data_IF_258380687973
#
_entry.id   IF_258380687973
#
_cell.length_a   1.000
_cell.length_b   1.000
_cell.length_c   1.000
_cell.angle_alpha   90.00
_cell.angle_beta   90.00
_cell.angle_gamma   90.00
#
_symmetry.space_group_name_H-M   'P 1'
#
loop_
_entity.id
_entity.type
_entity.pdbx_description
1 polymer ?
#
# COMPACT_ATOMS: atom_id res chain seq x y z
N UNK A 1 -10.86 -1.99 22.93
CA UNK A 1 -9.90 -2.08 22.68
C UNK A 1 -9.00 -0.33 22.34
N UNK A 2 -8.59 0.49 23.13
CA UNK A 2 -7.80 1.39 23.04
C UNK A 2 -6.97 1.67 21.87
N UNK A 3 -7.09 2.24 20.60
CA UNK A 3 -6.58 2.76 19.32
C UNK A 3 -5.40 3.99 19.61
N UNK A 4 -5.29 3.82 20.93
CA UNK A 4 -4.18 4.85 21.39
C UNK A 4 -2.98 4.27 21.79
N UNK A 5 -1.52 4.83 20.97
CA UNK A 5 -0.27 4.95 21.06
C UNK A 5 0.42 5.55 22.43
N UNK A 6 1.03 4.88 23.11
CA UNK A 6 1.42 4.57 24.38
C UNK A 6 3.47 5.89 23.98
N UNK A 7 3.42 5.78 22.53
CA UNK A 7 4.84 6.46 22.71
C UNK A 7 4.41 6.98 21.16
N UNK A 8 5.36 8.06 20.94
CA UNK A 8 6.02 8.98 19.78
C UNK A 8 5.95 7.38 18.94
N UNK A 9 6.86 7.23 18.69
CA UNK A 9 7.43 5.73 17.98
C UNK A 9 6.07 4.55 17.61
N UNK A 10 5.71 4.41 18.75
CA UNK A 10 4.36 3.40 18.47
C UNK A 10 3.12 4.07 17.54
N UNK A 11 3.08 5.87 17.59
CA UNK A 11 1.84 6.08 16.55
C UNK A 11 2.37 6.47 15.17
N UNK A 12 3.73 6.58 15.04
CA UNK A 12 4.47 6.51 13.80
C UNK A 12 4.51 5.07 13.50
N UNK A 13 4.50 3.98 13.59
CA UNK A 13 4.58 2.75 13.33
C UNK A 13 2.85 2.25 13.09
N UNK A 14 2.36 2.70 13.95
CA UNK A 14 0.70 2.59 13.64
C UNK A 14 0.32 3.47 12.25
N UNK A 15 0.68 4.16 11.90
CA UNK A 15 0.28 5.46 10.72
C UNK A 15 0.70 4.57 9.60
N UNK A 16 2.13 4.02 9.92
CA UNK A 16 2.75 2.94 8.84
C UNK A 16 2.14 1.84 8.20
N UNK A 17 2.09 1.36 9.04
CA UNK A 17 1.09 0.30 8.79
C UNK A 17 -0.59 0.70 8.35
N UNK A 18 -1.28 1.01 9.03
CA UNK A 18 -2.08 1.88 8.72
C UNK A 18 -2.26 2.08 6.88
N UNK A 19 -1.32 2.92 6.57
CA UNK A 19 -0.85 3.20 5.10
C UNK A 19 -0.76 2.31 4.34
N UNK A 20 0.26 1.11 4.86
CA UNK A 20 0.45 -0.30 4.16
C UNK A 20 -0.54 -0.40 4.13
N UNK A 21 -1.27 -1.12 4.90
CA UNK A 21 -2.65 -1.64 4.59
C UNK A 21 -3.93 -0.84 3.78
N UNK A 22 -4.21 0.06 3.65
CA UNK A 22 -5.01 0.83 2.38
C UNK A 22 -4.05 0.89 1.25
N UNK A 23 -2.87 0.73 0.64
CA UNK A 23 -2.02 0.82 -0.16
C UNK A 23 -2.37 -0.88 -0.42
N UNK A 24 -1.98 -1.97 0.00
CA UNK A 24 -1.79 -3.35 -0.50
C UNK A 24 -3.82 -3.27 -0.80
N UNK A 25 -4.75 -3.10 -0.20
CA UNK A 25 -5.82 -3.21 -0.32
C UNK A 25 -6.63 -2.14 -1.46
N UNK A 26 -6.01 -1.10 -2.29
CA UNK A 26 -6.28 -0.60 -3.25
C UNK A 26 -5.94 -1.49 -4.36
N UNK A 27 -4.52 -1.79 -3.98
CA UNK A 27 -3.65 -2.56 -5.49
C UNK A 27 -4.28 -4.10 -5.72
N UNK A 28 -4.81 -4.53 -4.44
CA UNK A 28 -5.39 -5.57 -4.50
C UNK A 28 -4.43 -6.85 -3.90
N UNK A 29 -3.86 -6.62 -3.10
CA UNK A 29 -2.54 -7.45 -2.48
C UNK A 29 -2.87 -7.46 -1.26
N UNK A 30 -3.24 -8.87 -0.65
CA UNK A 30 -2.77 -8.91 0.47
C UNK A 30 -1.90 -8.97 1.32
N UNK A 31 -1.93 -8.07 2.71
CA UNK A 31 -1.20 -6.94 3.41
C UNK A 31 -0.18 -8.15 4.23
N UNK A 32 -0.98 -9.35 4.41
CA UNK A 32 0.09 -10.67 5.26
C UNK A 32 0.98 -10.92 4.29
N UNK A 33 0.43 -10.91 3.32
CA UNK A 33 1.54 -12.13 1.98
C UNK A 33 2.39 -11.05 1.77
N UNK A 34 2.21 -9.37 1.42
CA UNK A 34 3.42 -8.65 1.72
C UNK A 34 3.93 -8.49 2.66
N UNK A 35 3.75 -8.22 3.89
CA UNK A 35 4.85 -8.28 5.08
C UNK A 35 5.50 -9.35 4.91
N UNK A 36 4.86 -10.89 4.57
CA UNK A 36 5.53 -11.92 4.72
C UNK A 36 7.13 -12.18 3.97
N UNK A 37 6.71 -11.23 2.69
CA UNK A 37 7.81 -11.45 1.30
C UNK A 37 9.06 -10.35 1.74
N UNK A 38 8.32 -9.47 2.62
CA UNK A 38 9.64 -8.42 2.72
C UNK A 38 10.11 -8.72 4.03
N UNK A 39 9.45 -9.27 4.98
CA UNK A 39 10.17 -10.11 6.62
C UNK A 39 11.28 -10.88 6.14
N UNK A 40 10.86 -11.95 4.64
CA UNK A 40 11.70 -13.15 4.40
C UNK A 40 12.52 -12.56 3.32
N UNK A 41 12.08 -11.53 2.94
CA UNK A 41 12.96 -11.05 1.70
C UNK A 41 13.04 -11.61 0.36
N UNK A 42 11.42 -12.49 0.40
CA UNK A 42 11.45 -13.52 -0.77
C UNK A 42 11.44 -13.19 -2.23
N UNK A 43 10.87 -11.44 -2.26
CA UNK A 43 11.04 -10.82 -3.67
C UNK A 43 10.08 -11.00 -4.27
N UNK A 44 8.55 -11.71 -3.97
CA UNK A 44 7.99 -12.61 -4.78
C UNK A 44 6.82 -11.08 -5.47
N UNK A 45 6.63 -10.33 -4.43
CA UNK A 45 5.64 -8.90 -4.74
C UNK A 45 6.87 -8.58 -5.19
N UNK A 46 6.26 -7.33 -6.30
CA UNK A 46 7.12 -6.40 -6.35
C UNK A 46 6.70 -5.11 -5.63
N UNK A 47 7.90 -3.87 -5.69
CA UNK A 47 7.59 -2.65 -5.16
C UNK A 47 6.06 -2.27 -5.41
N UNK A 48 5.26 -1.71 -3.83
CA UNK A 48 3.83 -1.54 -3.88
C UNK A 48 3.99 0.26 -5.38
N UNK A 49 5.22 0.93 -4.84
CA UNK A 49 5.56 1.85 -6.11
C UNK A 49 5.57 1.70 -7.63
N UNK A 50 6.07 0.19 -7.61
CA UNK A 50 6.06 -0.39 -9.28
C UNK A 50 4.83 -0.64 -9.77
N UNK A 51 3.87 -1.36 -8.83
CA UNK A 51 2.51 -1.73 -9.10
C UNK A 51 1.49 -0.42 -9.03
N UNK A 52 1.92 0.43 -8.76
CA UNK A 52 0.79 1.55 -8.32
C UNK A 52 1.28 2.39 -10.13
N UNK A 53 2.38 2.10 -10.57
CA UNK A 53 2.98 3.11 -11.60
C UNK A 53 2.22 2.55 -12.73
N UNK A 54 2.28 0.68 -12.64
CA UNK A 54 1.79 -0.29 -13.68
C UNK A 54 0.16 -0.17 -14.10
N UNK A 55 -0.37 0.22 -12.64
CA UNK A 55 -1.78 0.18 -13.21
C UNK A 55 -2.67 1.85 -12.70
N UNK A 56 -1.33 2.86 -12.92
CA UNK A 56 -1.74 4.50 -13.78
C UNK A 56 -1.46 3.84 -15.37
N UNK A 57 -0.55 3.46 -15.85
CA UNK A 57 -0.10 3.00 -17.49
C UNK A 57 -1.54 2.69 -17.80
N UNK A 58 -1.96 1.12 -16.79
CA UNK A 58 -3.10 0.82 -17.41
C UNK A 58 -4.30 1.60 -17.55
N UNK A 59 -4.68 2.41 -17.00
CA UNK A 59 -6.10 3.34 -16.34
C UNK A 59 -5.69 4.55 -16.59
N UNK A 60 -5.43 5.53 -17.82
CA UNK A 60 -5.23 6.71 -18.18
C UNK A 60 -5.93 7.01 -17.66
N UNK A 61 -6.83 7.65 -15.92
CA UNK A 61 -7.41 8.47 -15.44
C UNK A 61 -7.63 9.92 -16.41
N UNK A 62 -6.65 10.29 -17.45
CA UNK A 62 -7.17 11.33 -17.93
C UNK A 62 -7.90 11.15 -19.24
N UNK A 63 -8.37 10.19 -19.35
CA UNK A 63 -9.64 10.11 -20.38
C UNK A 63 -10.86 10.38 -19.30
N UNK A 64 -11.40 10.79 -17.84
CA UNK A 64 -12.32 11.19 -17.43
C UNK A 64 -12.42 13.09 -17.40
N UNK A 65 -11.41 13.44 -17.92
CA UNK A 65 -11.21 15.05 -17.81
C UNK A 65 -11.03 15.48 -19.16
N UNK A 66 -11.25 14.45 -20.46
CA UNK A 66 -11.59 15.18 -21.69
C UNK A 66 -13.04 15.75 -21.87
N UNK A 67 -12.95 16.91 -22.39
CA UNK A 67 -14.52 17.97 -22.71
C UNK A 67 -15.11 17.16 -23.60
N UNK A 68 -16.04 17.48 -23.79
CA UNK A 68 -17.09 16.51 -24.80
C UNK A 68 -16.86 17.54 -25.81
#
# INVERSE_FOLDING_TARGET
>A
ISYATQTELGTKAWDIFMSLVATTRKLGVSFFEYMRDRILKIGHIPCLATIIREKSSSNPFGWSWQPE
#
